data_IF_412728024402
#
_entry.id   IF_412728024402
#
_cell.length_a   1.000
_cell.length_b   1.000
_cell.length_c   1.000
_cell.angle_alpha   90.00
_cell.angle_beta   90.00
_cell.angle_gamma   90.00
#
_symmetry.space_group_name_H-M   'P 1'
#
loop_
_entity.id
_entity.type
_entity.pdbx_description
1 polymer ?
#
# COMPACT_ATOMS: atom_id res chain seq x y z
N UNK A 1 -0.36 -9.39 -25.23
CA UNK A 1 -1.36 -9.76 -24.28
C UNK A 1 -1.16 -9.62 -22.81
N UNK A 2 -2.30 -9.23 -21.75
CA UNK A 2 -1.99 -8.65 -20.49
C UNK A 2 -1.83 -9.79 -19.16
N UNK A 3 -0.68 -10.00 -18.93
CA UNK A 3 -0.25 -11.12 -18.33
C UNK A 3 -0.80 -11.14 -16.74
N UNK A 4 -1.89 -12.03 -16.45
CA UNK A 4 -2.94 -11.97 -15.41
C UNK A 4 -1.61 -11.56 -13.94
N UNK A 5 -2.07 -11.05 -12.96
CA UNK A 5 -1.38 -10.55 -12.24
C UNK A 5 -0.93 -11.34 -11.15
N UNK A 6 -1.31 -12.75 -10.92
CA UNK A 6 -0.95 -13.89 -10.06
C UNK A 6 0.08 -14.94 -10.54
N UNK A 7 0.33 -14.78 -11.80
CA UNK A 7 1.29 -15.04 -12.83
C UNK A 7 2.49 -14.14 -12.95
N UNK A 8 2.75 -12.48 -12.30
CA UNK A 8 3.57 -11.82 -12.07
C UNK A 8 4.41 -11.75 -10.77
N UNK A 9 3.40 -11.97 -9.95
CA UNK A 9 4.25 -12.06 -8.64
C UNK A 9 3.85 -13.85 -8.18
N UNK A 10 5.81 -13.46 -7.80
CA UNK A 10 6.21 -14.82 -7.20
C UNK A 10 5.52 -14.86 -5.48
N UNK A 11 4.42 -15.77 -5.05
CA UNK A 11 4.01 -16.15 -3.74
C UNK A 11 4.92 -17.19 -2.79
N UNK A 12 5.90 -17.53 -3.94
CA UNK A 12 6.98 -18.89 -2.67
C UNK A 12 8.07 -17.96 -2.10
N UNK A 13 8.70 -17.06 -2.80
CA UNK A 13 10.03 -16.35 -3.18
C UNK A 13 10.03 -14.79 -2.95
N UNK A 14 11.00 -14.56 -2.37
CA UNK A 14 11.11 -13.57 -1.92
C UNK A 14 11.23 -12.60 -3.39
N UNK A 15 11.26 -11.27 -3.99
CA UNK A 15 11.10 -11.07 -5.24
C UNK A 15 11.18 -9.38 -5.23
N UNK A 16 12.04 -8.74 -6.31
CA UNK A 16 12.33 -7.43 -6.18
C UNK A 16 11.09 -7.34 -7.84
N UNK A 17 10.35 -6.14 -7.24
CA UNK A 17 9.24 -5.59 -8.34
C UNK A 17 9.34 -4.14 -8.89
N UNK A 18 9.72 -4.14 -10.08
CA UNK A 18 8.98 -3.02 -10.58
C UNK A 18 7.41 -2.33 -10.67
N UNK A 19 6.83 -1.85 -10.07
CA UNK A 19 5.35 -1.15 -9.77
C UNK A 19 5.41 0.02 -10.22
N UNK A 20 4.03 0.44 -11.23
CA UNK A 20 3.95 1.23 -11.65
C UNK A 20 2.79 1.66 -11.95
N UNK A 21 2.02 3.20 -11.38
CA UNK A 21 0.74 3.96 -11.56
C UNK A 21 0.91 4.80 -12.50
N UNK A 22 -0.38 5.01 -13.32
CA UNK A 22 -0.61 5.94 -14.38
C UNK A 22 -1.97 5.98 -14.19
N UNK A 23 -2.26 7.44 -14.59
CA UNK A 23 -3.53 7.93 -14.37
C UNK A 23 -3.86 7.92 -15.89
N UNK A 24 -5.02 7.62 -16.20
CA UNK A 24 -5.65 7.87 -17.67
C UNK A 24 -6.65 8.86 -17.58
N UNK A 25 -7.17 8.90 -18.50
CA UNK A 25 -8.08 9.78 -18.91
C UNK A 25 -7.76 11.57 -18.59
N UNK A 26 -5.99 11.55 -19.22
CA UNK A 26 -5.93 12.83 -18.63
C UNK A 26 -5.67 13.55 -17.42
N UNK A 27 -6.07 12.28 -16.28
CA UNK A 27 -6.16 12.80 -14.95
C UNK A 27 -4.46 13.03 -14.54
N UNK A 28 -4.19 14.71 -13.51
CA UNK A 28 -3.01 14.46 -12.58
C UNK A 28 -2.80 13.60 -11.36
N UNK A 29 -1.97 13.17 -11.48
CA UNK A 29 -1.78 12.54 -10.38
C UNK A 29 -1.17 14.06 -8.56
N UNK A 30 -0.06 14.54 -9.95
CA UNK A 30 0.22 15.98 -9.00
C UNK A 30 0.66 16.89 -9.93
N UNK A 31 1.14 17.84 -9.32
CA UNK A 31 1.60 18.89 -10.03
C UNK A 31 0.55 19.75 -11.01
N UNK A 32 0.82 20.70 -11.85
CA UNK A 32 0.02 21.92 -12.28
C UNK A 32 -0.39 21.16 -13.70
N UNK A 33 -2.18 21.41 -13.40
CA UNK A 33 -2.84 20.73 -14.51
C UNK A 33 -3.54 22.12 -15.33
N UNK A 34 -2.44 22.22 -16.62
CA UNK A 34 -3.33 23.61 -17.32
C UNK A 34 -4.46 23.69 -17.72
N UNK A 35 -5.05 22.33 -18.09
CA UNK A 35 -6.53 22.22 -18.50
C UNK A 35 -7.72 22.77 -17.09
N UNK A 36 -7.70 22.01 -15.60
CA UNK A 36 -8.46 22.53 -15.08
C UNK A 36 -8.13 24.04 -14.24
N UNK A 37 -6.53 24.25 -14.46
CA UNK A 37 -6.08 25.65 -14.07
C UNK A 37 -5.60 25.25 -12.27
N UNK A 38 -6.04 23.61 -12.12
CA UNK A 38 -5.78 23.48 -10.53
C UNK A 38 -4.22 22.83 -10.26
N UNK A 39 -3.65 23.29 -9.09
CA UNK A 39 -2.35 22.81 -8.73
C UNK A 39 -2.87 21.42 -7.92
N UNK A 40 -2.50 20.54 -8.08
CA UNK A 40 -2.59 19.18 -7.07
C UNK A 40 -0.28 18.87 -6.72
N UNK A 41 0.11 19.76 -7.07
CA UNK A 41 1.86 19.42 -6.13
C UNK A 41 1.78 18.59 -4.52
N UNK A 42 0.42 19.23 -3.92
CA UNK A 42 0.81 18.86 -2.30
C UNK A 42 0.38 17.39 -2.32
N UNK A 43 -0.12 16.65 -2.95
CA UNK A 43 -0.61 15.08 -3.29
C UNK A 43 0.60 14.46 -3.90
N UNK A 44 2.05 14.60 -4.46
CA UNK A 44 3.41 14.34 -4.05
C UNK A 44 3.99 13.52 -3.09
N UNK A 45 3.69 15.01 -1.63
CA UNK A 45 4.04 14.55 -0.56
C UNK A 45 3.50 13.41 0.09
N UNK A 46 1.38 13.78 0.10
CA UNK A 46 0.89 12.57 0.72
C UNK A 46 0.95 11.04 0.00
N UNK A 47 1.41 11.23 -1.18
CA UNK A 47 1.78 9.98 -2.07
C UNK A 47 2.96 9.27 -1.76
N UNK A 48 3.83 10.13 -1.16
CA UNK A 48 5.23 9.15 -0.73
C UNK A 48 5.22 9.09 0.72
N UNK A 49 4.35 9.75 1.60
CA UNK A 49 4.37 9.37 3.23
C UNK A 49 3.52 8.38 3.06
N UNK A 50 2.37 8.02 2.66
CA UNK A 50 1.82 6.62 2.32
C UNK A 50 2.65 6.09 2.02
N UNK A 51 2.54 5.82 0.93
CA UNK A 51 4.22 4.53 0.64
C UNK A 51 4.87 4.19 1.63
N UNK A 52 5.80 5.42 1.98
CA UNK A 52 6.54 4.64 3.46
C UNK A 52 5.85 4.64 4.64
N UNK A 53 4.61 4.77 4.68
CA UNK A 53 3.75 4.14 5.83
C UNK A 53 3.54 2.84 5.60
N UNK A 54 2.78 2.55 4.61
CA UNK A 54 2.50 1.13 4.01
C UNK A 54 3.55 0.40 4.24
N UNK A 55 4.98 0.60 3.36
CA UNK A 55 5.85 0.04 3.16
C UNK A 55 6.39 -0.35 5.07
N UNK A 56 5.78 0.07 5.90
CA UNK A 56 6.55 -0.26 7.28
C UNK A 56 5.42 -1.54 7.92
N UNK A 57 4.22 -1.62 7.30
CA UNK A 57 3.08 -2.28 7.88
C UNK A 57 3.04 -3.73 7.02
N UNK A 58 3.12 -3.76 5.74
CA UNK A 58 3.17 -4.12 4.58
C UNK A 58 4.56 -5.64 4.69
N UNK A 59 4.35 -6.60 4.29
CA UNK A 59 5.28 -7.75 3.93
C UNK A 59 6.41 -7.30 2.40
N UNK A 60 7.32 -6.04 2.12
CA UNK A 60 7.80 -5.30 1.60
C UNK A 60 9.06 -4.16 1.72
N UNK A 61 9.33 -4.27 0.95
CA UNK A 61 10.79 -2.81 1.57
C UNK A 61 10.92 -1.97 -0.04
N UNK A 62 10.55 -0.96 0.30
CA UNK A 62 10.87 0.30 -0.97
C UNK A 62 12.40 0.93 -0.92
N UNK A 63 12.89 -0.05 -1.98
CA UNK A 63 14.23 0.55 -2.38
C UNK A 63 14.96 2.01 -3.25
N UNK A 64 13.59 2.19 -3.72
CA UNK A 64 13.19 3.67 -4.67
C UNK A 64 12.21 3.89 -5.15
N UNK A 65 11.79 5.20 -5.35
CA UNK A 65 10.33 5.66 -5.93
C UNK A 65 10.51 6.82 -6.94
N UNK A 66 10.03 7.32 -7.71
CA UNK A 66 9.89 8.33 -8.76
C UNK A 66 8.30 8.99 -9.12
N UNK A 67 7.97 9.86 -8.36
CA UNK A 67 6.64 10.75 -8.44
C UNK A 67 6.58 11.80 -9.57
N UNK A 68 6.28 11.51 -10.93
CA UNK A 68 5.62 12.18 -12.03
C UNK A 68 3.96 12.72 -11.72
N UNK A 69 3.97 14.13 -12.52
CA UNK A 69 2.58 14.25 -12.89
C UNK A 69 1.52 13.60 -12.89
N UNK A 70 1.70 12.45 -13.68
CA UNK A 70 0.42 11.82 -14.35
C UNK A 70 0.67 10.89 -13.57
N UNK A 71 2.00 10.01 -13.48
CA UNK A 71 2.58 8.60 -13.29
C UNK A 71 3.68 8.51 -11.68
N UNK A 72 3.47 6.98 -10.91
CA UNK A 72 4.82 7.02 -10.54
C UNK A 72 5.40 5.72 -10.84
N UNK A 73 6.49 5.49 -10.25
CA UNK A 73 7.52 4.17 -10.12
C UNK A 73 7.89 3.78 -8.66
N UNK A 74 7.78 2.54 -8.05
CA UNK A 74 8.24 2.20 -7.27
C UNK A 74 9.16 0.66 -7.50
N UNK A 75 10.49 1.06 -6.95
CA UNK A 75 11.04 -0.71 -6.64
C UNK A 75 11.19 -1.17 -5.10
N UNK A 76 10.42 -2.04 -5.37
CA UNK A 76 10.72 -2.53 -4.24
C UNK A 76 10.87 -4.15 -3.90
N UNK A 77 11.38 -4.92 -2.81
CA UNK A 77 11.28 -6.18 -2.75
C UNK A 77 9.75 -6.61 -1.99
N UNK A 78 9.51 -7.52 -2.28
CA UNK A 78 8.40 -8.45 -1.41
C UNK A 78 8.80 -9.35 -1.21
N UNK A 79 8.24 -9.78 -0.14
CA UNK A 79 8.49 -11.34 0.53
C UNK A 79 7.66 -11.79 1.34
N UNK A 80 6.78 -13.26 0.73
CA UNK A 80 5.57 -13.47 1.03
C UNK A 80 5.53 -13.89 1.94
N UNK A 81 6.70 -14.83 2.57
CA UNK A 81 6.90 -15.50 3.84
C UNK A 81 7.54 -14.10 5.34
N UNK A 82 7.32 -13.45 5.09
CA UNK A 82 7.46 -12.12 5.63
C UNK A 82 6.32 -12.36 6.91
N UNK A 83 5.17 -12.43 6.61
CA UNK A 83 4.18 -12.44 7.50
C UNK A 83 3.55 -13.84 8.28
N UNK A 84 4.39 -14.86 7.99
CA UNK A 84 4.32 -15.97 8.52
C UNK A 84 4.99 -15.89 9.82
N UNK A 85 5.97 -15.08 10.26
CA UNK A 85 7.08 -15.14 11.15
C UNK A 85 6.48 -14.10 12.28
N UNK A 86 5.54 -13.56 11.94
CA UNK A 86 4.91 -12.00 12.61
C UNK A 86 4.06 -13.06 13.90
N UNK A 87 4.05 -12.68 14.94
CA UNK A 87 2.98 -12.71 16.26
C UNK A 87 1.59 -11.75 15.57
N UNK A 88 0.50 -12.22 16.63
CA UNK A 88 0.10 -11.92 16.80
C UNK A 88 -0.44 -10.17 17.00
N UNK A 89 0.17 -9.78 17.90
CA UNK A 89 0.25 -8.35 18.54
C UNK A 89 1.23 -7.73 17.57
N UNK A 90 1.77 -8.51 16.66
CA UNK A 90 2.52 -7.38 15.81
C UNK A 90 1.67 -7.37 14.11
N UNK A 91 0.82 -8.51 14.10
CA UNK A 91 0.01 -8.20 12.68
C UNK A 91 -0.86 -7.38 13.25
N UNK A 92 -1.60 -7.36 14.77
CA UNK A 92 -3.08 -6.29 15.37
C UNK A 92 -1.86 -4.39 15.00
N UNK A 93 -0.44 -4.42 15.69
CA UNK A 93 0.11 -3.30 15.77
C UNK A 93 0.27 -2.81 13.92
N UNK A 94 1.13 -3.90 13.05
CA UNK A 94 1.15 -3.17 11.98
C UNK A 94 -0.55 -3.20 11.29
N UNK A 95 -1.77 -3.86 11.58
CA UNK A 95 -2.61 -3.51 10.86
C UNK A 95 -3.03 -2.29 11.31
N UNK A 96 -3.40 -1.78 12.46
CA UNK A 96 -3.55 -0.13 12.91
C UNK A 96 -2.85 0.91 12.71
N UNK A 97 -1.19 0.81 12.56
CA UNK A 97 -0.49 1.29 11.66
C UNK A 97 -0.88 1.94 10.15
N UNK A 98 -1.33 1.02 9.52
CA UNK A 98 -1.73 1.09 8.10
C UNK A 98 -3.02 1.40 7.87
N UNK A 99 -4.19 1.29 9.20
CA UNK A 99 -5.34 1.60 9.12
C UNK A 99 -5.90 1.86 10.29
N UNK A 100 -5.64 3.26 10.63
CA UNK A 100 -6.22 3.77 11.89
C UNK A 100 -7.49 3.54 12.19
N UNK A 101 -8.21 2.94 13.06
CA UNK A 101 -9.49 2.89 13.93
C UNK A 101 -9.59 4.59 13.34
N UNK A 102 -11.62 4.47 13.29
CA UNK A 102 -11.82 5.49 12.64
C UNK A 102 -12.19 6.66 14.05
N UNK A 103 -12.08 8.25 14.05
CA UNK A 103 -12.08 8.85 15.29
C UNK A 103 -13.75 9.31 15.12
N UNK A 104 -13.49 8.86 17.15
CA UNK A 104 -15.31 8.65 17.77
C UNK A 104 -14.90 9.47 19.17
N UNK A 105 -13.88 10.93 19.00
CA UNK A 105 -13.64 11.28 20.15
C UNK A 105 -12.90 10.85 21.96
N UNK A 106 -12.75 9.49 21.29
CA UNK A 106 -11.81 8.91 22.24
C UNK A 106 -9.91 9.27 22.04
N UNK A 107 -9.45 9.18 23.74
CA UNK A 107 -8.14 9.43 23.39
C UNK A 107 -7.02 8.10 22.31
N UNK A 108 -6.84 8.59 21.33
CA UNK A 108 -5.96 7.59 20.25
C UNK A 108 -5.21 6.43 21.25
N UNK A 109 -4.50 6.37 22.43
CA UNK A 109 -4.13 5.56 22.94
C UNK A 109 -4.81 4.66 23.22
N UNK A 110 -5.98 4.73 24.23
CA UNK A 110 -7.27 4.06 24.21
C UNK A 110 -7.25 3.32 23.58
N UNK A 111 -8.08 4.09 22.18
CA UNK A 111 -9.15 3.58 20.74
C UNK A 111 -8.23 2.35 20.29
N UNK A 112 -6.25 2.70 20.29
CA UNK A 112 -5.65 2.11 19.91
C UNK A 112 -5.48 0.68 20.41
N UNK A 113 -5.05 0.54 21.45
CA UNK A 113 -5.05 -0.33 22.16
C UNK A 113 -6.35 -1.97 22.51
N UNK A 114 -7.86 -0.83 22.26
CA UNK A 114 -9.09 -1.66 22.92
C UNK A 114 -9.17 -2.00 21.18
N UNK A 115 -8.97 -1.53 20.08
CA UNK A 115 -9.14 -2.11 18.80
C UNK A 115 -7.33 -3.22 18.53
N UNK A 116 -6.76 -3.01 18.67
CA UNK A 116 -5.84 -4.13 18.98
C UNK A 116 -6.65 -5.58 19.83
N UNK A 117 -6.83 -4.86 21.24
CA UNK A 117 -7.56 -6.28 21.36
C UNK A 117 -8.93 -7.35 20.91
N UNK A 118 -9.50 -6.51 20.47
CA UNK A 118 -10.51 -6.48 19.75
C UNK A 118 -10.40 -7.65 18.39
N UNK A 119 -9.29 -6.79 17.60
CA UNK A 119 -8.62 -7.82 16.84
C UNK A 119 -8.26 -9.18 16.99
N UNK A 120 -7.57 -9.20 18.15
CA UNK A 120 -6.17 -10.39 18.91
C UNK A 120 -7.73 -11.53 19.16
N UNK A 121 -8.69 -11.09 19.89
CA UNK A 121 -10.06 -11.60 19.75
C UNK A 121 -10.97 -12.44 18.79
N UNK A 122 -10.49 -11.55 17.88
CA UNK A 122 -11.06 -12.33 16.54
C UNK A 122 -10.06 -13.25 15.84
N UNK A 123 -9.76 -14.44 15.68
CA UNK A 123 -9.13 -15.44 14.77
C UNK A 123 -9.22 -15.39 13.57
N UNK A 124 -10.20 -15.50 13.01
CA UNK A 124 -10.55 -14.77 11.57
C UNK A 124 -10.15 -13.79 10.91
N UNK A 125 -10.77 -12.68 11.92
CA UNK A 125 -10.29 -11.00 11.61
C UNK A 125 -8.47 -11.26 11.50
N UNK A 126 -7.99 -11.84 12.55
CA UNK A 126 -6.67 -11.58 12.71
C UNK A 126 -5.91 -12.00 11.44
N UNK A 127 -6.13 -13.71 11.04
CA UNK A 127 -5.87 -14.39 10.21
C UNK A 127 -6.37 -13.63 8.41
N UNK A 128 -7.19 -13.01 8.23
CA UNK A 128 -7.59 -11.84 7.39
C UNK A 128 -6.38 -10.93 7.12
N UNK A 129 -6.02 -9.86 8.65
CA UNK A 129 -5.39 -9.17 8.36
C UNK A 129 -3.71 -9.37 7.99
N UNK A 130 -3.67 -10.73 8.33
CA UNK A 130 -2.23 -11.20 8.13
C UNK A 130 -1.90 -11.13 6.72
N UNK A 131 -3.43 -12.16 6.40
CA UNK A 131 -2.94 -12.57 4.79
C UNK A 131 -3.17 -11.14 4.23
N UNK A 132 -3.93 -10.36 4.24
CA UNK A 132 -3.68 -9.02 3.41
C UNK A 132 -2.58 -7.97 3.87
N UNK A 133 -1.71 -7.81 4.68
CA UNK A 133 -0.42 -7.70 5.19
C UNK A 133 0.79 -7.81 4.37
N UNK A 134 0.48 -9.34 3.99
CA UNK A 134 1.68 -9.96 3.68
C UNK A 134 1.12 -10.54 1.69
N UNK A 135 0.47 -9.43 1.53
CA UNK A 135 0.37 -9.34 0.15
C UNK A 135 0.52 -8.26 -0.88
N UNK A 136 1.32 -8.65 -1.80
CA UNK A 136 1.94 -7.59 -2.54
C UNK A 136 0.81 -6.70 -3.51
N UNK A 137 -0.25 -7.59 -4.14
CA UNK A 137 -1.73 -7.01 -4.51
C UNK A 137 -2.30 -6.18 -3.81
N UNK A 138 -2.90 -6.61 -2.36
CA UNK A 138 -3.58 -5.53 -1.28
C UNK A 138 -2.60 -4.68 -0.72
N UNK A 139 -1.45 -4.64 -0.58
CA UNK A 139 -0.10 -3.20 -0.45
C UNK A 139 -0.63 -2.53 -1.88
N UNK A 140 -0.65 -2.78 -3.13
CA UNK A 140 -0.98 -1.99 -4.25
C UNK A 140 -2.40 -1.32 -4.12
N UNK A 141 -3.36 -2.47 -3.96
CA UNK A 141 -4.98 -1.83 -3.32
C UNK A 141 -5.02 -0.63 -2.65
N UNK A 142 -4.41 -0.60 -1.32
CA UNK A 142 -4.48 0.14 -0.24
C UNK A 142 -3.40 1.34 -0.89
N UNK A 143 -2.78 1.66 -1.64
CA UNK A 143 -2.18 2.40 -2.18
C UNK A 143 -2.51 3.32 -3.08
N UNK A 144 -3.90 2.54 -4.10
CA UNK A 144 -4.31 3.04 -5.12
C UNK A 144 -5.79 3.85 -4.48
N UNK A 145 -6.58 3.24 -3.29
CA UNK A 145 -7.89 3.98 -2.71
C UNK A 145 -7.69 5.27 -2.27
N UNK A 146 -6.58 6.03 -1.82
CA UNK A 146 -5.89 6.48 -1.39
C UNK A 146 -5.30 7.85 -2.19
N UNK A 147 -4.98 7.41 -3.76
CA UNK A 147 -4.87 7.89 -4.87
C UNK A 147 -5.98 8.66 -5.12
N UNK A 148 -5.49 10.45 -5.13
CA UNK A 148 -6.64 11.29 -5.56
C UNK A 148 -7.08 11.22 -7.09
N UNK A 149 -6.64 10.39 -7.46
CA UNK A 149 -7.25 10.05 -9.52
C UNK A 149 -7.90 8.67 -9.45
N UNK A 150 -8.89 8.85 -9.16
CA UNK A 150 -10.25 7.79 -9.48
C UNK A 150 -9.54 6.91 -10.69
N UNK A 151 -8.99 7.65 -11.72
CA UNK A 151 -8.50 6.44 -12.92
C UNK A 151 -7.33 6.46 -13.10
N UNK A 152 -6.91 5.48 -12.74
CA UNK A 152 -5.16 4.63 -12.25
C UNK A 152 -5.43 3.24 -13.25
N UNK A 153 -4.05 3.57 -13.97
CA UNK A 153 -3.99 1.72 -14.45
C UNK A 153 -2.88 1.01 -13.57
N UNK A 154 -2.35 -0.07 -13.31
CA UNK A 154 -1.12 -0.42 -13.07
C UNK A 154 -0.70 -1.20 -13.66
N UNK A 155 0.77 -1.39 -13.67
CA UNK A 155 1.33 -2.77 -14.16
C UNK A 155 2.66 -2.95 -13.59
N UNK A 156 2.70 -4.27 -13.03
CA UNK A 156 3.40 -4.77 -12.28
C UNK A 156 4.88 -5.44 -12.95
N UNK A 157 6.10 -5.37 -12.99
CA UNK A 157 7.08 -5.72 -13.78
C UNK A 157 7.82 -6.36 -12.39
N UNK A 158 8.37 -7.66 -12.62
CA UNK A 158 9.36 -8.22 -12.18
C UNK A 158 10.82 -7.86 -12.51
N UNK A 159 11.90 -7.08 -11.81
CA UNK A 159 12.77 -7.18 -11.91
C UNK A 159 13.71 -8.12 -11.96
N UNK A 160 14.25 -8.21 -13.06
CA UNK A 160 15.60 -9.26 -13.58
C UNK A 160 16.26 -8.21 -13.87
N UNK A 161 17.42 -8.49 -12.65
CA UNK A 161 18.98 -7.95 -12.86
C UNK A 161 19.38 -9.15 -14.16
#
# INVERSE_FOLDING_TARGET
MATPRHKLVDEEHAACYHVTSRCVRRAWLCGYDPFTRRNYSYRRRWLVERMKRLARCFAVEIFGYAVMSNHFHLVLRYDPKACESWTDEEVARRWFEAFPPREDGRPSEQRDAEARELLMDDPERLARARRTLGSLSHFMKHLQITSPCQATTFSIRYCFS
#
